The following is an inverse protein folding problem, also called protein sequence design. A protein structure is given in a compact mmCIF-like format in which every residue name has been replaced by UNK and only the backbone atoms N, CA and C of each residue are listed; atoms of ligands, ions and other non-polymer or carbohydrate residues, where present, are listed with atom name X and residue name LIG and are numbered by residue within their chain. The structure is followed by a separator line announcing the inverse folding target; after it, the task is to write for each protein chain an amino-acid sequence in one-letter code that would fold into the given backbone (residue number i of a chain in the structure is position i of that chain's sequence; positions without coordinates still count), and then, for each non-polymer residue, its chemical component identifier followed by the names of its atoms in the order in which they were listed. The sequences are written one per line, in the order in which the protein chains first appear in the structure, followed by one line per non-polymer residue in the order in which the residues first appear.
data_IF_254560190116
#
_entry.id   IF_254560190116
#
_cell.length_a   1.000
_cell.length_b   1.000
_cell.length_c   1.000
_cell.angle_alpha   90.00
_cell.angle_beta   90.00
_cell.angle_gamma   90.00
#
_symmetry.space_group_name_H-M   'P 1'
#
loop_
_entity.id
_entity.type
_entity.pdbx_description
1 polymer ?
#
# COMPACT_ATOMS: atom_id res chain seq x y z
N UNK A 1 12.31 4.49 0.12
CA UNK A 1 11.72 4.75 1.19
C UNK A 1 10.36 4.21 2.02
N UNK A 2 9.67 4.98 1.14
CA UNK A 2 8.20 4.72 1.37
C UNK A 2 7.44 3.22 0.80
N UNK A 3 7.77 2.67 -0.57
CA UNK A 3 7.46 2.07 -0.97
C UNK A 3 7.83 0.96 -0.99
N UNK A 4 8.53 -0.55 -0.33
CA UNK A 4 8.96 -1.20 -0.91
C UNK A 4 8.69 -1.85 -2.27
N UNK A 5 9.78 -2.09 -2.89
CA UNK A 5 10.08 -2.14 -4.76
C UNK A 5 8.55 -3.44 -4.41
N UNK A 6 7.93 -4.52 -3.85
CA UNK A 6 7.39 -5.14 -4.63
C UNK A 6 5.81 -4.70 -4.16
N UNK A 7 5.91 -4.02 -3.01
CA UNK A 7 4.74 -3.13 -3.37
C UNK A 7 4.22 -1.84 -4.04
N UNK A 8 5.56 -1.08 -4.81
CA UNK A 8 5.50 -0.04 -5.81
C UNK A 8 4.24 -0.09 -7.12
N UNK A 9 4.65 -1.50 -7.49
CA UNK A 9 3.51 -1.61 -8.67
C UNK A 9 1.97 -1.93 -8.31
N UNK A 10 1.67 -2.70 -7.06
CA UNK A 10 0.08 -2.58 -6.52
C UNK A 10 -0.04 -1.26 -5.96
N UNK A 11 1.22 -1.05 -5.17
CA UNK A 11 0.63 0.54 -4.81
C UNK A 11 0.22 1.77 -6.01
N UNK A 12 0.27 0.96 -7.38
CA UNK A 12 0.11 2.04 -8.94
C UNK A 12 1.48 3.19 -8.37
N UNK A 13 2.16 3.15 -7.24
CA UNK A 13 3.27 4.08 -7.03
C UNK A 13 3.90 4.81 -8.07
N UNK A 14 4.53 3.78 -8.91
CA UNK A 14 5.54 3.85 -10.20
C UNK A 14 4.76 4.90 -11.30
N UNK A 15 3.19 4.31 -11.62
CA UNK A 15 2.61 5.48 -12.68
C UNK A 15 2.29 6.99 -11.84
N UNK A 16 2.01 7.20 -10.81
CA UNK A 16 2.03 8.29 -9.84
C UNK A 16 3.31 8.97 -10.15
N UNK A 17 4.73 8.76 -9.61
CA UNK A 17 6.17 9.18 -10.12
C UNK A 17 6.08 9.21 -11.54
N UNK A 18 6.12 8.38 -12.64
CA UNK A 18 6.37 8.79 -13.90
C UNK A 18 5.19 10.02 -14.74
N UNK A 19 3.94 10.14 -13.98
CA UNK A 19 3.23 11.03 -14.41
C UNK A 19 3.80 12.63 -13.88
N UNK A 20 3.56 12.13 -12.69
CA UNK A 20 4.89 13.70 -11.56
C UNK A 20 5.94 14.21 -12.59
N UNK A 21 6.63 13.55 -12.62
CA UNK A 21 8.30 13.15 -12.87
C UNK A 21 8.38 13.80 -14.48
N UNK A 22 7.07 13.08 -15.41
CA UNK A 22 7.12 13.31 -16.80
C UNK A 22 6.35 14.84 -16.90
N UNK A 23 5.20 14.94 -16.70
CA UNK A 23 4.88 16.63 -16.96
C UNK A 23 6.21 17.78 -16.22
N UNK A 24 6.28 17.41 -15.27
CA UNK A 24 7.51 18.42 -14.86
C UNK A 24 8.72 18.65 -15.71
N UNK A 25 9.08 17.56 -16.82
CA UNK A 25 10.01 17.16 -17.55
C UNK A 25 10.02 17.56 -19.20
N UNK A 26 8.68 17.87 -19.30
CA UNK A 26 8.29 18.13 -20.70
C UNK A 26 7.87 19.37 -20.37
N UNK A 27 7.06 19.81 -20.01
CA UNK A 27 5.56 20.96 -19.31
C UNK A 27 6.96 22.56 -19.14
N UNK A 28 7.82 21.93 -18.52
CA UNK A 28 8.52 22.82 -18.50
C UNK A 28 9.41 23.66 -19.33
N UNK A 29 10.68 22.63 -19.90
CA UNK A 29 11.04 23.43 -21.06
C UNK A 29 10.37 23.91 -21.97
N UNK A 30 9.20 23.03 -22.59
CA UNK A 30 8.27 23.43 -23.43
C UNK A 30 7.57 25.26 -23.15
N UNK A 31 7.45 25.74 -22.00
CA UNK A 31 6.75 26.40 -21.46
C UNK A 31 7.70 27.31 -21.48
N UNK A 32 8.93 27.19 -21.34
CA UNK A 32 10.51 28.13 -21.69
C UNK A 32 10.74 28.48 -22.51
N UNK A 33 10.56 27.63 -23.56
CA UNK A 33 10.72 28.02 -25.08
C UNK A 33 9.77 28.21 -26.16
N UNK A 34 8.67 28.55 -25.48
CA UNK A 34 6.98 29.56 -25.96
C UNK A 34 7.27 30.88 -25.46
N UNK A 35 8.06 30.47 -23.90
CA UNK A 35 7.87 32.28 -23.55
C UNK A 35 9.21 33.04 -23.73
N UNK A 36 10.44 32.26 -24.46
CA UNK A 36 11.97 32.48 -24.44
C UNK A 36 11.70 33.69 -26.05
N UNK A 37 11.89 34.74 -25.44
CA UNK A 37 12.04 36.04 -26.76
C UNK A 37 13.48 36.83 -26.20
N UNK A 38 14.63 36.64 -26.98
CA UNK A 38 15.44 37.29 -26.73
C UNK A 38 15.12 39.13 -26.53
N UNK A 39 16.14 39.40 -25.69
CA UNK A 39 16.06 40.73 -25.53
C UNK A 39 13.92 41.48 -24.92
N UNK A 40 13.85 40.13 -24.23
CA UNK A 40 11.59 41.04 -24.06
C UNK A 40 11.92 41.47 -22.69
N UNK A 41 11.63 42.37 -22.47
CA UNK A 41 11.86 43.51 -21.54
C UNK A 41 11.60 42.74 -20.07
N UNK A 42 10.91 42.08 -19.83
CA UNK A 42 10.22 41.05 -18.89
C UNK A 42 10.00 39.43 -18.54
N UNK A 43 11.70 39.29 -19.66
CA UNK A 43 12.08 37.55 -19.87
C UNK A 43 12.31 37.19 -18.29
N UNK A 44 12.98 37.79 -17.61
CA UNK A 44 13.22 37.14 -15.95
C UNK A 44 11.83 37.18 -15.08
N UNK A 45 10.78 38.11 -15.47
CA UNK A 45 9.96 37.70 -14.56
C UNK A 45 9.09 36.33 -14.96
N UNK A 46 8.70 36.49 -16.46
CA UNK A 46 8.35 35.51 -16.99
C UNK A 46 8.65 34.08 -16.94
N UNK A 47 9.79 33.59 -16.74
CA UNK A 47 10.92 32.46 -16.43
C UNK A 47 10.78 32.39 -14.65
N UNK A 48 10.59 33.12 -14.01
CA UNK A 48 10.69 33.16 -12.52
C UNK A 48 9.49 32.69 -12.23
N UNK A 49 8.06 33.14 -12.71
CA UNK A 49 6.52 32.80 -12.90
C UNK A 49 6.49 31.39 -13.32
N UNK A 50 7.30 31.36 -14.51
CA UNK A 50 7.60 29.24 -14.82
C UNK A 50 7.97 28.64 -13.55
N UNK A 51 9.14 29.17 -13.06
CA UNK A 51 9.49 28.21 -12.26
C UNK A 51 8.83 28.32 -10.94
N UNK A 52 8.07 29.19 -10.48
CA UNK A 52 7.09 29.23 -9.48
C UNK A 52 5.84 28.37 -9.84
N UNK A 53 5.10 28.10 -10.42
CA UNK A 53 4.14 27.22 -11.02
C UNK A 53 4.90 25.92 -11.17
N UNK A 54 5.97 25.56 -11.35
CA UNK A 54 6.67 24.15 -11.67
C UNK A 54 6.73 23.55 -10.01
N UNK A 55 7.33 24.84 -9.27
CA UNK A 55 7.58 24.51 -8.06
C UNK A 55 6.45 24.10 -7.09
N UNK A 56 5.24 24.80 -7.33
CA UNK A 56 4.00 24.39 -6.88
C UNK A 56 3.24 23.07 -7.13
N UNK A 57 3.60 22.81 -8.43
CA UNK A 57 2.81 21.60 -9.26
C UNK A 57 3.86 20.45 -8.53
N UNK A 58 5.14 20.48 -8.20
CA UNK A 58 5.86 19.72 -7.54
C UNK A 58 5.88 19.57 -6.84
N UNK A 59 5.77 20.34 -5.73
CA UNK A 59 5.08 20.32 -4.30
C UNK A 59 3.77 20.07 -4.09
N UNK A 60 2.63 19.93 -4.93
CA UNK A 60 0.97 19.19 -4.72
C UNK A 60 1.24 17.99 -5.35
N UNK A 61 2.81 17.36 -5.87
CA UNK A 61 2.88 15.66 -6.73
C UNK A 61 3.80 15.47 -5.09
N UNK A 62 4.33 15.43 -4.69
CA UNK A 62 5.26 15.05 -3.20
C UNK A 62 3.63 15.31 -2.14
N UNK A 63 3.19 16.37 -2.34
CA UNK A 63 1.79 15.80 -1.12
C UNK A 63 1.17 14.34 -1.48
N UNK A 64 1.06 14.92 -2.90
CA UNK A 64 -0.06 13.79 -2.57
C UNK A 64 0.73 12.21 -2.86
N UNK A 65 2.17 11.83 -3.19
CA UNK A 65 2.49 11.09 -3.08
C UNK A 65 2.48 10.67 -1.60
N UNK A 66 2.95 11.54 -0.48
CA UNK A 66 3.20 11.64 1.01
C UNK A 66 1.69 11.06 1.37
N UNK A 67 0.43 11.39 1.25
CA UNK A 67 -0.99 11.16 1.69
C UNK A 67 -1.04 10.30 1.06
N UNK A 68 -0.68 9.56 -0.26
CA UNK A 68 -1.02 7.89 -0.67
C UNK A 68 0.17 7.19 -0.30
N UNK A 69 0.97 7.20 0.58
CA UNK A 69 1.87 5.93 1.02
C UNK A 69 1.18 5.14 1.61
N UNK A 70 2.00 3.64 2.25
CA UNK A 70 1.25 2.56 2.76
C UNK A 70 1.65 3.32 3.94
N UNK A 71 0.73 2.70 5.12
CA UNK A 71 0.67 2.80 6.37
C UNK A 71 0.74 1.78 7.47
N UNK A 72 0.00 1.02 6.72
CA UNK A 72 -0.48 -0.49 7.96
C UNK A 72 -0.45 -1.57 6.80
N UNK A 73 -0.11 -2.45 7.11
CA UNK A 73 -0.54 -3.53 6.65
C UNK A 73 -0.65 -4.55 7.95
N UNK A 74 -2.25 -4.93 7.08
CA UNK A 74 -3.08 -5.30 8.28
C UNK A 74 -3.53 -6.64 8.01
N UNK A 75 -3.29 -7.56 8.95
CA UNK A 75 -3.63 -9.27 8.65
C UNK A 75 -5.20 -9.18 9.13
N UNK A 76 -6.06 -9.44 8.31
CA UNK A 76 -6.99 -9.27 8.52
C UNK A 76 -7.65 -10.95 8.66
N UNK A 77 -9.19 -11.50 9.28
CA UNK A 77 -8.88 -12.86 9.03
C UNK A 77 -8.59 -14.47 8.21
N UNK A 78 -8.25 -13.45 6.82
CA UNK A 78 -8.42 -14.37 5.41
C UNK A 78 -7.42 -14.07 4.43
N UNK A 79 -6.73 -12.46 5.10
CA UNK A 79 -5.94 -12.17 3.93
C UNK A 79 -5.21 -10.60 4.55
N UNK A 80 -4.25 -10.32 4.05
CA UNK A 80 -3.39 -9.09 4.12
C UNK A 80 -4.17 -7.84 3.34
N UNK A 81 -3.92 -6.82 3.95
CA UNK A 81 -4.71 -5.26 3.65
C UNK A 81 -4.00 -4.68 3.73
N UNK A 82 -3.36 -3.69 2.25
CA UNK A 82 -2.22 -2.73 2.37
C UNK A 82 -3.35 -1.25 2.67
N UNK A 83 -2.89 -0.81 3.50
CA UNK A 83 -4.12 0.59 4.19
C UNK A 83 -2.87 1.55 3.60
N UNK A 84 -3.46 2.96 2.99
CA UNK A 84 -2.57 4.33 2.52
C UNK A 84 -3.20 5.05 3.80
N UNK A 85 -2.57 6.26 3.93
CA UNK A 85 -2.89 7.27 4.98
C UNK A 85 -3.41 8.09 4.72
N UNK A 86 -4.36 8.46 3.23
CA UNK A 86 -5.12 8.54 3.07
C UNK A 86 -6.71 8.42 3.37
N UNK A 87 -6.84 6.66 3.58
CA UNK A 87 -7.99 5.98 3.77
C UNK A 87 -8.00 5.96 5.70
N UNK A 88 -7.35 6.62 6.30
CA UNK A 88 -7.80 6.41 8.03
C UNK A 88 -7.53 7.95 8.24
N UNK A 89 -9.01 8.24 8.29
CA UNK A 89 -8.74 9.93 9.10
C UNK A 89 -8.15 9.90 10.42
N UNK A 90 -8.00 10.95 10.97
CA UNK A 90 -7.47 11.51 12.30
C UNK A 90 -8.18 11.29 13.32
N UNK A 91 -9.74 11.21 13.06
CA UNK A 91 -10.66 10.68 14.08
C UNK A 91 -10.36 9.17 14.54
N UNK A 92 -10.84 8.03 13.14
CA UNK A 92 -10.30 6.81 13.42
C UNK A 92 -8.87 6.88 13.97
N UNK A 93 -8.38 7.14 13.44
CA UNK A 93 -6.56 6.92 14.14
C UNK A 93 -6.99 6.96 15.51
N UNK A 94 -7.27 8.24 15.98
CA UNK A 94 -7.38 8.46 17.46
C UNK A 94 -8.04 7.00 18.14
N UNK A 95 -8.50 6.58 17.65
CA UNK A 95 -9.72 5.36 18.12
C UNK A 95 -8.58 4.42 18.34
N UNK A 96 -7.51 4.35 17.88
CA UNK A 96 -6.59 2.93 18.14
C UNK A 96 -6.70 2.96 19.99
N UNK A 97 -6.70 1.22 20.15
CA UNK A 97 -6.51 1.36 21.69
C UNK A 97 -4.80 1.00 22.08
N UNK A 98 -4.03 0.91 21.28
CA UNK A 98 -2.63 0.77 21.02
C UNK A 98 -1.88 1.88 20.65
N UNK A 99 -1.05 2.46 21.40
CA UNK A 99 -0.80 3.92 21.64
C UNK A 99 0.27 4.26 20.20
N UNK A 100 1.03 3.06 20.09
CA UNK A 100 1.69 2.87 18.61
C UNK A 100 0.74 2.60 17.06
N UNK A 101 0.10 2.55 17.52
CA UNK A 101 -1.24 2.33 15.84
C UNK A 101 -2.39 3.95 15.95
N UNK A 102 -1.44 4.98 17.17
CA UNK A 102 -2.54 6.08 16.94
C UNK A 102 -1.90 7.04 15.73
N UNK A 103 -0.21 6.87 15.67
CA UNK A 103 0.16 7.49 14.70
C UNK A 103 0.51 6.69 13.19
N UNK A 104 0.81 7.68 12.25
CA UNK A 104 0.90 6.77 10.96
C UNK A 104 2.41 7.08 10.34
N UNK A 105 2.68 5.47 10.01
CA UNK A 105 4.09 5.39 9.94
C UNK A 105 4.71 6.26 8.81
N UNK A 106 6.17 6.93 9.20
CA UNK A 106 7.11 7.58 8.32
C UNK A 106 7.45 7.25 7.23
N UNK A 107 7.68 5.62 7.64
CA UNK A 107 8.73 4.60 6.35
C UNK A 107 8.02 3.36 6.21
N UNK A 108 8.19 2.21 6.22
CA UNK A 108 7.62 1.11 6.13
C UNK A 108 6.49 0.81 6.71
N UNK A 109 4.96 0.34 6.17
CA UNK A 109 4.08 0.11 7.26
C UNK A 109 4.27 -1.18 7.87
N UNK A 110 3.29 -0.27 9.34
CA UNK A 110 3.49 -1.44 10.59
C UNK A 110 2.52 -2.30 10.14
N UNK A 111 3.16 -3.22 10.88
CA UNK A 111 2.57 -4.84 10.85
C UNK A 111 1.19 -5.09 11.97
N UNK A 112 -0.35 -4.81 11.64
CA UNK A 112 -0.88 -5.21 12.29
C UNK A 112 -2.37 -6.50 12.52
N UNK A 113 -2.33 -6.76 13.42
CA UNK A 113 -3.59 -7.97 13.25
C UNK A 113 -5.02 -6.80 13.59
N UNK A 114 -5.86 -7.09 12.55
CA UNK A 114 -7.08 -6.81 13.00
C UNK A 114 -8.39 -8.16 12.75
N UNK A 115 -8.64 -8.84 14.00
CA UNK A 115 -9.54 -9.87 14.02
C UNK A 115 -10.98 -8.93 13.73
N UNK A 116 -12.01 -10.24 13.41
CA UNK A 116 -13.15 -9.62 13.28
C UNK A 116 -13.68 -9.56 15.23
N UNK A 117 -14.31 -8.77 15.57
CA UNK A 117 -14.93 -8.36 16.63
C UNK A 117 -16.24 -9.67 17.28
N UNK A 118 -15.94 -10.45 18.51
CA UNK A 118 -17.25 -11.04 18.84
C UNK A 118 -18.81 -10.20 18.72
N UNK A 119 -18.73 -9.28 18.85
CA UNK A 119 -20.42 -8.67 19.17
C UNK A 119 -20.61 -8.38 17.67
N UNK A 120 -21.79 -8.69 17.60
CA UNK A 120 -22.77 -8.75 16.54
C UNK A 120 -22.85 -7.29 16.14
N UNK A 121 -23.33 -6.38 17.08
CA UNK A 121 -23.56 -4.89 16.43
C UNK A 121 -22.02 -4.30 16.31
N UNK A 122 -20.77 -4.71 16.40
CA UNK A 122 -20.04 -4.24 16.19
C UNK A 122 -19.25 -4.87 14.61
N UNK A 123 -19.89 -5.64 14.19
CA UNK A 123 -19.78 -6.72 12.99
C UNK A 123 -20.80 -5.59 12.06
N UNK A 124 -21.86 -5.72 12.65
CA UNK A 124 -23.26 -4.73 11.55
C UNK A 124 -22.37 -3.61 11.25
N UNK A 125 -21.99 -2.54 12.13
CA UNK A 125 -21.33 -1.60 12.39
C UNK A 125 -20.12 -1.60 11.19
N UNK A 126 -19.12 -2.43 11.47
CA UNK A 126 -17.94 -2.64 9.97
C UNK A 126 -18.58 -2.81 8.71
N UNK A 127 -19.18 -3.63 8.50
CA UNK A 127 -20.52 -3.88 7.07
C UNK A 127 -21.16 -2.98 6.88
N UNK A 128 -21.80 -1.61 7.72
CA UNK A 128 -22.52 -0.93 7.07
C UNK A 128 -21.64 0.48 6.93
N UNK A 129 -20.30 0.36 7.85
CA UNK A 129 -19.44 1.28 7.05
C UNK A 129 -18.92 0.71 5.98
N UNK A 130 -18.72 -0.12 5.60
CA UNK A 130 -17.85 -0.67 4.48
C UNK A 130 -18.78 -0.38 3.33
N UNK A 131 -20.33 -0.71 3.25
CA UNK A 131 -21.13 -1.08 2.31
C UNK A 131 -21.50 0.69 1.89
N UNK A 132 -21.50 1.87 2.72
CA UNK A 132 -21.45 2.99 2.92
C UNK A 132 -20.26 3.29 1.84
N UNK A 133 -19.20 3.24 1.99
CA UNK A 133 -17.75 3.50 1.22
C UNK A 133 -17.29 4.10 2.45
N UNK A 134 -17.41 3.82 4.00
CA UNK A 134 -16.71 4.85 5.01
C UNK A 134 -15.47 3.92 5.06
N UNK A 135 -15.08 2.80 4.37
CA UNK A 135 -13.83 1.67 4.81
C UNK A 135 -14.46 0.51 5.48
N UNK A 136 -13.69 -0.42 5.75
CA UNK A 136 -13.78 -1.70 6.49
C UNK A 136 -12.75 -1.94 7.12
N UNK A 137 -13.02 -3.09 7.72
CA UNK A 137 -12.08 -3.15 9.14
C UNK A 137 -10.65 -2.72 9.31
N UNK A 138 -9.91 -3.05 8.30
CA UNK A 138 -8.95 -2.70 7.43
C UNK A 138 -8.37 -1.15 8.19
N UNK A 139 -9.23 0.06 7.83
CA UNK A 139 -9.00 1.12 7.82
C UNK A 139 -9.78 1.71 9.45
N UNK A 140 -9.81 0.83 10.27
CA UNK A 140 -10.57 1.22 11.65
C UNK A 140 -9.44 0.77 12.36
N UNK A 141 -8.60 1.51 12.87
CA UNK A 141 -7.29 1.98 14.05
C UNK A 141 -7.97 1.00 15.35
N UNK A 142 -8.93 1.15 15.73
CA UNK A 142 -9.78 0.60 16.59
C UNK A 142 -9.90 -1.10 17.18
N UNK A 143 -9.34 -1.22 15.91
CA UNK A 143 -9.66 -2.82 16.21
C UNK A 143 -8.33 -3.65 15.78
N UNK A 144 -7.27 -2.80 16.00
CA UNK A 144 -5.93 -3.25 15.51
C UNK A 144 -5.02 -3.69 17.20
N UNK A 145 -4.71 -4.51 16.56
CA UNK A 145 -3.88 -5.94 17.47
C UNK A 145 -2.83 -6.12 17.08
N UNK A 146 -1.57 -6.67 17.71
CA UNK A 146 -0.48 -7.09 17.43
C UNK A 146 -0.51 -8.11 16.87
N UNK A 147 0.35 -8.34 15.65
CA UNK A 147 -0.24 -9.20 14.45
C UNK A 147 0.21 -10.48 14.87
N UNK A 148 0.96 -11.19 15.95
CA UNK A 148 1.32 -12.29 16.79
C UNK A 148 -0.02 -12.78 16.88
N UNK A 149 -0.91 -11.69 17.76
CA UNK A 149 -2.40 -12.53 18.14
C UNK A 149 -3.21 -13.04 17.31
N UNK A 150 -3.38 -12.63 15.90
CA UNK A 150 -3.79 -13.40 14.71
C UNK A 150 -3.11 -14.24 13.80
N UNK A 151 -2.19 -14.55 13.87
CA UNK A 151 -1.26 -15.47 13.18
C UNK A 151 -1.55 -16.45 13.23
N UNK A 152 -2.55 -17.32 14.32
CA UNK A 152 -2.89 -18.24 14.36
C UNK A 152 -4.05 -18.91 13.47
N UNK A 153 -4.85 -17.53 13.79
CA UNK A 153 -6.19 -17.71 12.68
C UNK A 153 -6.14 -17.66 11.42
N UNK A 154 -5.13 -16.64 10.97
CA UNK A 154 -4.69 -16.54 9.71
C UNK A 154 -4.09 -17.55 8.41
N UNK A 155 -3.27 -17.94 9.74
CA UNK A 155 -2.61 -19.29 8.89
C UNK A 155 -3.75 -20.57 8.53
N UNK A 156 -4.80 -20.78 9.08
CA UNK A 156 -5.88 -21.49 8.53
C UNK A 156 -6.31 -21.30 7.43
N UNK A 157 -6.35 -20.44 6.69
CA UNK A 157 -6.64 -19.34 5.69
C UNK A 157 -5.51 -19.61 4.22
N UNK A 158 -4.02 -19.66 5.08
CA UNK A 158 -3.42 -19.25 4.28
C UNK A 158 -3.07 -20.99 3.11
N UNK A 159 -2.84 -20.54 1.92
CA UNK A 159 -3.05 -21.64 1.37
C UNK A 159 -1.16 -22.00 0.67
N UNK A 160 -1.69 -24.13 0.73
CA UNK A 160 -0.25 -24.22 0.49
C UNK A 160 0.40 -23.67 -1.15
N UNK A 161 1.69 -23.62 -1.39
CA UNK A 161 2.26 -23.25 -2.56
C UNK A 161 2.06 -24.08 -3.31
N UNK A 162 1.97 -25.62 -3.17
CA UNK A 162 1.60 -26.50 -4.29
C UNK A 162 0.26 -26.58 -4.53
N UNK A 163 -0.21 -26.18 -3.90
CA UNK A 163 -2.14 -26.45 -4.24
C UNK A 163 -2.63 -25.35 -5.63
N UNK A 164 -1.53 -25.74 -6.48
CA UNK A 164 -2.02 -24.91 -8.01
C UNK A 164 -3.81 -25.12 -8.39
N UNK A 165 -4.61 -24.96 -7.67
CA UNK A 165 -6.00 -24.99 -8.25
C UNK A 165 -6.60 -23.59 -8.06
N UNK A 166 -6.06 -22.66 -7.79
CA UNK A 166 -5.82 -21.27 -7.26
C UNK A 166 -5.90 -20.14 -8.48
N UNK A 167 -4.64 -20.59 -8.43
CA UNK A 167 -3.32 -19.73 -9.53
C UNK A 167 -3.40 -19.80 -10.56
N UNK A 168 -3.07 -19.14 -11.84
CA UNK A 168 -2.63 -19.49 -13.08
C UNK A 168 -1.05 -20.16 -12.70
N UNK A 169 -1.16 -21.06 -13.79
CA UNK A 169 0.12 -21.67 -14.05
C UNK A 169 1.67 -20.97 -13.95
N UNK A 170 1.63 -19.63 -14.48
CA UNK A 170 2.11 -18.71 -14.37
C UNK A 170 2.52 -17.75 -13.27
N UNK A 171 1.98 -17.55 -12.40
CA UNK A 171 1.78 -17.14 -11.19
C UNK A 171 2.59 -18.28 -9.71
N UNK A 172 1.91 -19.69 -10.50
CA UNK A 172 2.37 -20.80 -9.37
C UNK A 172 4.36 -20.98 -9.71
N UNK A 173 4.49 -20.70 -11.14
CA UNK A 173 5.91 -20.80 -11.23
C UNK A 173 6.66 -19.40 -10.86
N UNK A 174 6.04 -17.98 -10.60
CA UNK A 174 6.79 -16.97 -10.22
C UNK A 174 6.51 -17.23 -8.75
N UNK A 175 5.53 -17.45 -7.63
CA UNK A 175 5.70 -17.58 -6.30
C UNK A 175 6.56 -19.19 -6.00
N UNK A 176 6.97 -19.92 -6.62
CA UNK A 176 8.08 -20.61 -6.54
C UNK A 176 9.00 -20.38 -6.65
N UNK A 177 9.82 -19.66 -7.94
CA UNK A 177 10.77 -18.86 -8.14
C UNK A 177 11.17 -18.17 -6.75
N UNK A 178 10.03 -17.38 -6.19
CA UNK A 178 9.75 -16.08 -4.97
C UNK A 178 10.76 -17.03 -3.66
N UNK A 179 9.56 -18.40 -3.47
CA UNK A 179 10.21 -19.04 -2.34
C UNK A 179 11.59 -19.66 -2.54
N UNK A 180 12.26 -20.04 -3.55
CA UNK A 180 13.85 -20.37 -3.63
C UNK A 180 14.35 -19.35 -3.60
N UNK A 181 14.31 -18.11 -4.04
CA UNK A 181 15.09 -16.81 -4.40
C UNK A 181 15.41 -16.90 -2.48
N UNK A 182 14.40 -17.23 -1.33
CA UNK A 182 14.51 -16.32 0.05
C UNK A 182 15.12 -17.88 0.70
N UNK A 183 15.54 -18.85 0.06
CA UNK A 183 15.97 -19.99 0.52
C UNK A 183 15.26 -21.23 1.19
N UNK A 184 13.86 -21.16 1.12
CA UNK A 184 12.96 -21.75 1.72
C UNK A 184 12.61 -22.52 0.98
N UNK A 185 11.94 -23.88 1.84
CA UNK A 185 11.51 -25.21 0.80
C UNK A 185 9.80 -24.48 0.47
N UNK A 186 9.44 -25.20 -0.53
CA UNK A 186 7.88 -24.80 -0.85
C UNK A 186 7.29 -25.18 0.49
N UNK A 187 7.12 -26.52 0.65
CA UNK A 187 6.46 -27.12 1.55
C UNK A 187 6.33 -26.14 3.15
N UNK A 188 7.77 -25.56 3.17
CA UNK A 188 7.48 -24.73 4.14
C UNK A 188 6.56 -23.62 4.45
N UNK A 189 6.42 -22.88 3.08
CA UNK A 189 5.78 -21.72 2.91
C UNK A 189 4.49 -21.83 2.45
N UNK A 190 3.40 -20.64 3.01
CA UNK A 190 2.10 -20.57 2.54
C UNK A 190 1.62 -19.27 2.20
N UNK A 191 0.86 -19.31 1.01
CA UNK A 191 0.92 -17.85 0.63
C UNK A 191 -0.97 -17.06 1.21
N UNK A 192 -0.98 -16.26 0.87
CA UNK A 192 -2.33 -15.11 1.60
C UNK A 192 -2.47 -14.07 0.06
N UNK A 193 -3.71 -14.12 -0.02
CA UNK A 193 -3.74 -12.71 -0.76
C UNK A 193 -3.30 -11.44 -0.32
N UNK A 194 -2.87 -10.32 -0.91
CA UNK A 194 -2.05 -9.03 -0.39
C UNK A 194 -2.87 -8.06 -1.11
N UNK A 195 -4.57 -7.52 -0.29
CA UNK A 195 -5.07 -7.26 -1.39
C UNK A 195 -4.81 -5.14 -1.00
N UNK A 196 -5.43 -4.41 -1.65
CA UNK A 196 -5.75 -3.16 -1.22
C UNK A 196 -6.49 -2.36 -2.05
N UNK A 197 -7.27 -1.20 -2.04
CA UNK A 197 -7.98 0.00 -2.69
C UNK A 197 -7.48 -0.16 -3.88
N UNK A 198 -6.13 -0.45 -4.91
CA UNK A 198 -5.56 -0.21 -5.76
C UNK A 198 -4.94 -1.22 -6.22
N UNK A 199 -4.99 -1.88 -5.99
CA UNK A 199 -4.75 -3.59 -6.58
C UNK A 199 -4.11 -4.80 -5.82
N UNK A 200 -3.56 -6.16 -6.26
CA UNK A 200 -3.31 -7.23 -5.51
C UNK A 200 -2.18 -7.52 -5.51
N UNK A 201 -1.87 -8.63 -4.55
CA UNK A 201 -0.07 -9.00 -4.90
C UNK A 201 -0.42 -10.13 -4.03
N UNK A 202 0.82 -11.30 -3.79
CA UNK A 202 0.62 -11.87 -2.13
C UNK A 202 1.40 -11.86 -1.61
N UNK A 203 1.29 -12.43 -0.56
CA UNK A 203 1.91 -12.50 0.50
C UNK A 203 2.82 -13.79 0.80
N UNK A 204 4.11 -14.01 1.07
CA UNK A 204 4.60 -15.63 0.99
C UNK A 204 4.84 -15.07 2.78
N UNK A 205 4.41 -16.18 3.15
CA UNK A 205 4.08 -16.46 5.11
C UNK A 205 5.12 -17.70 5.58
N UNK A 206 5.54 -17.65 6.34
CA UNK A 206 6.81 -18.70 6.90
C UNK A 206 4.84 -19.92 7.67
N UNK A 207 5.12 -21.00 6.89
CA UNK A 207 3.81 -21.65 7.65
C UNK A 207 3.69 -22.06 8.97
N UNK A 208 4.58 -22.21 9.58
CA UNK A 208 4.91 -22.49 11.15
C UNK A 208 4.58 -21.19 11.99
N UNK A 209 5.40 -20.58 11.38
CA UNK A 209 5.88 -19.12 12.16
C UNK A 209 5.05 -17.91 12.13
N UNK A 210 4.20 -18.08 11.09
CA UNK A 210 3.45 -16.90 10.18
C UNK A 210 4.49 -15.82 9.85
N UNK A 211 5.44 -15.85 9.98
CA UNK A 211 6.43 -14.59 9.88
C UNK A 211 6.37 -14.31 7.94
N UNK A 212 6.18 -12.84 7.42
CA UNK A 212 5.97 -12.40 6.26
C UNK A 212 7.90 -12.77 5.28
N UNK A 213 7.75 -13.47 5.20
CA UNK A 213 8.84 -14.10 3.95
C UNK A 213 9.40 -13.07 2.91
N UNK A 214 8.29 -11.77 2.46
CA UNK A 214 7.84 -11.27 1.21
C UNK A 214 6.44 -11.38 0.21
N UNK A 215 6.36 -9.98 -0.59
CA UNK A 215 5.70 -9.65 -1.57
C UNK A 215 5.91 -10.48 -2.86
N UNK A 216 4.76 -10.58 -3.56
CA UNK A 216 4.96 -11.02 -4.79
C UNK A 216 3.85 -10.83 -5.83
N UNK A 217 4.51 -10.10 -6.52
CA UNK A 217 3.67 -9.35 -7.43
C UNK A 217 2.81 -10.28 -8.38
N UNK A 218 1.65 -10.87 -8.42
CA UNK A 218 1.23 -11.61 -8.95
C UNK A 218 -0.48 -12.11 -8.17
N UNK A 219 -1.54 -12.03 -9.16
CA UNK A 219 -2.55 -12.16 -9.16
C UNK A 219 -3.21 -13.41 -8.41
N UNK A 220 -3.38 -13.23 -7.20
CA UNK A 220 -4.02 -14.45 -5.88
C UNK A 220 -5.12 -15.53 -6.81
#
# INVERSE_FOLDING_TARGET
FWYPPALMHMAKADRLLMLIGGVDLVVGPLLTLIVYKANKRHLKFDLASIGLIQVVFLGYGLYTIWNSRPVFLVAVPDRFELVFANEITPKRLAEAKIERFKTLSFGKPILVGAPMPSSIKERDDIMNSAVTGQGDIQAMPKYYVDYSSTVKNLLKHAKPLNSGKDLSIANAKVLQQAAKSYGFRPDDIRYLTLASSRGFAVTLVDANSGAILGHVDADP
#
